data_IF_220955649272
#
_entry.id   IF_220955649272
#
_cell.length_a   1.000
_cell.length_b   1.000
_cell.length_c   1.000
_cell.angle_alpha   90.00
_cell.angle_beta   90.00
_cell.angle_gamma   90.00
#
_symmetry.space_group_name_H-M   'P 1'
#
loop_
_entity.id
_entity.type
_entity.pdbx_description
1 polymer ?
#
# COMPACT_ATOMS: atom_id res chain seq x y z
N UNK A 1 12.87 -4.46 -4.33
CA UNK A 1 12.15 -5.98 -4.18
C UNK A 1 10.75 -5.84 -4.42
N UNK A 2 10.30 -4.84 -4.01
CA UNK A 2 8.46 -4.45 -3.84
C UNK A 2 7.89 -3.99 -5.18
N UNK A 3 9.12 -3.02 -6.05
CA UNK A 3 9.02 -2.19 -7.25
C UNK A 3 8.50 -2.92 -8.08
N UNK A 4 9.71 -4.34 -7.96
CA UNK A 4 9.53 -5.56 -9.58
C UNK A 4 8.35 -6.16 -9.35
N UNK A 5 8.01 -6.39 -8.00
CA UNK A 5 6.42 -7.43 -7.85
C UNK A 5 5.05 -6.66 -7.86
N UNK A 6 5.65 -4.64 -8.37
CA UNK A 6 4.08 -4.19 -8.10
C UNK A 6 4.71 -3.59 -9.78
N UNK A 7 5.24 -4.41 -10.47
CA UNK A 7 5.75 -3.86 -11.92
C UNK A 7 6.10 -2.80 -12.43
N UNK A 8 6.79 -1.68 -11.40
CA UNK A 8 7.35 -0.59 -11.32
C UNK A 8 8.77 -0.69 -11.72
N UNK A 9 9.53 -1.63 -12.05
CA UNK A 9 10.41 -2.11 -12.55
C UNK A 9 10.33 -3.34 -12.70
N UNK A 10 11.35 -3.26 -13.95
CA UNK A 10 11.80 -4.42 -14.81
C UNK A 10 12.69 -5.61 -14.06
N UNK A 11 12.94 -6.60 -14.30
CA UNK A 11 13.37 -7.36 -13.48
C UNK A 11 14.91 -7.49 -14.48
N UNK A 12 16.08 -7.76 -13.28
CA UNK A 12 17.11 -8.12 -14.33
C UNK A 12 17.68 -9.27 -14.76
N UNK A 13 16.79 -10.12 -13.94
CA UNK A 13 16.89 -11.53 -13.90
C UNK A 13 15.98 -12.33 -13.25
N UNK A 14 15.52 -13.49 -13.79
CA UNK A 14 14.59 -14.35 -13.43
C UNK A 14 13.31 -13.55 -13.42
N UNK A 15 12.07 -14.56 -13.00
CA UNK A 15 10.80 -14.48 -13.91
C UNK A 15 9.81 -14.28 -12.05
N UNK A 16 8.59 -13.60 -12.23
CA UNK A 16 7.64 -13.17 -11.09
C UNK A 16 6.71 -14.16 -11.75
N UNK A 17 5.90 -14.92 -10.93
CA UNK A 17 4.42 -15.00 -11.71
C UNK A 17 3.49 -15.14 -10.37
N UNK A 18 2.23 -14.74 -10.96
CA UNK A 18 0.90 -14.89 -10.17
C UNK A 18 0.45 -15.98 -10.11
N UNK A 19 -0.16 -16.63 -9.16
CA UNK A 19 -0.99 -17.73 -9.37
C UNK A 19 -2.19 -17.60 -8.29
N UNK A 20 -3.41 -17.93 -8.81
CA UNK A 20 -4.48 -18.11 -7.97
C UNK A 20 -5.00 -19.39 -8.46
N UNK A 21 -5.25 -19.95 -7.07
CA UNK A 21 -6.02 -21.50 -7.42
C UNK A 21 -4.85 -22.10 -8.42
N UNK A 22 -3.85 -22.56 -8.21
CA UNK A 22 -2.84 -22.99 -8.64
C UNK A 22 -2.83 -22.77 -10.38
N UNK A 23 -3.47 -21.94 -10.65
CA UNK A 23 -3.62 -21.96 -12.25
C UNK A 23 -2.42 -19.92 -12.10
N UNK A 24 -1.64 -19.99 -13.39
CA UNK A 24 -1.14 -18.75 -13.36
C UNK A 24 -1.95 -17.57 -14.37
N UNK A 25 -1.85 -16.37 -13.13
CA UNK A 25 -2.51 -15.38 -14.04
C UNK A 25 -1.74 -14.33 -14.81
N UNK A 26 -2.59 -14.05 -15.84
CA UNK A 26 -1.65 -12.86 -16.57
C UNK A 26 -1.52 -11.84 -16.03
N UNK A 27 -0.03 -11.45 -16.54
CA UNK A 27 0.10 -10.04 -15.87
C UNK A 27 -0.59 -9.23 -15.18
N UNK A 28 -1.01 -8.29 -16.31
CA UNK A 28 -2.50 -7.78 -16.55
C UNK A 28 -3.49 -8.05 -15.12
N UNK A 29 -3.79 -9.17 -15.54
CA UNK A 29 -4.65 -9.49 -14.12
C UNK A 29 -4.20 -9.37 -13.01
N UNK A 30 -2.94 -9.90 -12.61
CA UNK A 30 -2.12 -9.72 -11.76
C UNK A 30 -2.26 -8.18 -11.14
N UNK A 31 -2.11 -6.98 -12.53
CA UNK A 31 -1.94 -5.69 -11.57
C UNK A 31 -3.26 -5.16 -11.32
N UNK A 32 -4.21 -5.90 -11.64
CA UNK A 32 -5.35 -4.94 -11.38
C UNK A 32 -6.08 -5.94 -9.55
N UNK A 33 -4.84 -6.83 -9.24
CA UNK A 33 -5.48 -7.11 -8.21
C UNK A 33 -4.65 -6.96 -6.93
N UNK A 34 -3.59 -5.84 -6.98
CA UNK A 34 -2.58 -5.44 -5.95
C UNK A 34 -2.65 -4.03 -6.13
N UNK A 35 -2.16 -3.64 -4.70
CA UNK A 35 -2.20 -2.48 -4.52
C UNK A 35 -1.19 -2.05 -4.00
N UNK A 36 -0.43 -0.61 -4.09
CA UNK A 36 0.92 -0.36 -3.52
C UNK A 36 0.66 0.92 -2.71
N UNK A 37 1.25 1.41 -1.33
CA UNK A 37 1.63 2.06 -0.35
C UNK A 37 2.98 2.65 -0.35
N UNK A 38 4.00 3.47 -0.99
CA UNK A 38 4.95 3.75 -0.71
C UNK A 38 5.18 5.44 -0.09
N UNK A 39 6.35 5.75 0.39
CA UNK A 39 6.85 7.50 0.33
C UNK A 39 6.85 7.59 -0.82
N UNK A 40 7.29 7.33 -1.54
CA UNK A 40 7.91 8.08 -2.94
C UNK A 40 6.60 7.82 -3.97
N UNK A 41 5.50 7.32 -3.34
CA UNK A 41 4.47 7.50 -4.35
C UNK A 41 3.50 9.15 -4.14
N UNK A 42 3.44 9.69 -4.71
CA UNK A 42 2.97 10.84 -4.89
C UNK A 42 1.31 10.83 -4.35
N UNK A 43 0.50 11.74 -4.10
CA UNK A 43 -1.25 11.59 -4.28
C UNK A 43 -1.17 12.70 -5.00
N UNK A 44 -2.36 13.03 -5.57
CA UNK A 44 -2.64 14.32 -6.40
C UNK A 44 -2.90 15.85 -6.12
N UNK A 45 -2.14 16.15 -5.12
CA UNK A 45 -2.05 17.42 -4.30
C UNK A 45 -2.86 18.46 -4.61
N UNK A 46 -3.61 18.74 -5.94
CA UNK A 46 -4.43 19.53 -6.66
C UNK A 46 -5.59 19.29 -5.76
N UNK A 47 -5.87 17.93 -6.06
CA UNK A 47 -7.43 17.60 -5.13
C UNK A 47 -7.78 17.65 -3.91
N UNK A 48 -9.09 18.30 -3.50
CA UNK A 48 -9.53 17.41 -1.98
C UNK A 48 -9.41 16.11 -2.06
N UNK A 49 -9.19 15.42 -0.59
CA UNK A 49 -9.10 13.89 -0.62
C UNK A 49 -10.61 13.66 -0.76
N UNK A 50 -11.57 14.05 -1.32
CA UNK A 50 -12.77 13.68 -1.54
C UNK A 50 -12.69 13.24 -2.65
N UNK A 51 -12.35 14.30 -3.91
CA UNK A 51 -12.18 14.22 -5.21
C UNK A 51 -10.88 13.07 -5.58
N UNK A 52 -10.04 13.19 -4.52
CA UNK A 52 -8.55 12.04 -5.04
C UNK A 52 -9.24 10.28 -4.60
N UNK A 53 -10.29 10.18 -3.73
CA UNK A 53 -10.65 9.16 -3.34
C UNK A 53 -11.98 8.48 -4.14
N UNK A 54 -12.95 9.58 -4.99
CA UNK A 54 -13.60 9.45 -5.91
C UNK A 54 -13.03 9.25 -6.93
N UNK A 55 -11.96 9.73 -7.45
CA UNK A 55 -10.72 9.74 -8.97
C UNK A 55 -10.37 8.36 -8.46
N UNK A 56 -9.83 8.11 -7.41
CA UNK A 56 -9.05 6.57 -7.27
C UNK A 56 -9.90 5.66 -7.48
N UNK A 57 -11.16 5.63 -6.99
CA UNK A 57 -12.01 4.60 -7.19
C UNK A 57 -12.54 4.22 -8.58
N UNK A 58 -12.77 5.16 -9.83
CA UNK A 58 -12.94 5.27 -11.07
C UNK A 58 -12.06 3.79 -11.73
N UNK A 59 -10.46 3.85 -11.01
CA UNK A 59 -9.26 3.06 -11.89
C UNK A 59 -9.35 1.82 -10.91
N UNK A 60 -9.67 2.23 -9.40
CA UNK A 60 -9.15 0.93 -8.64
C UNK A 60 -10.39 1.03 -7.89
N UNK A 61 -11.10 0.35 -7.98
CA UNK A 61 -12.99 0.46 -7.13
C UNK A 61 -12.25 -0.10 -5.34
N UNK A 62 -13.40 0.52 -4.96
CA UNK A 62 -12.54 0.55 -3.22
C UNK A 62 -13.63 -1.10 -2.82
N UNK A 63 -13.54 -1.41 -1.68
CA UNK A 63 -14.48 -2.29 -1.47
C UNK A 63 -15.86 -2.34 -1.02
N UNK A 64 -16.95 -2.53 -1.79
CA UNK A 64 -17.78 -2.73 -1.76
C UNK A 64 -18.77 -1.82 -0.65
N UNK A 65 -18.45 -2.45 0.35
CA UNK A 65 -18.74 -1.92 2.08
C UNK A 65 -18.85 -0.63 2.35
N UNK A 66 -17.93 -0.43 1.79
CA UNK A 66 -17.61 1.25 2.67
C UNK A 66 -17.78 1.95 1.44
N UNK A 67 -18.07 3.78 2.21
CA UNK A 67 -18.56 4.36 1.35
C UNK A 67 -16.95 5.06 1.34
N UNK A 68 -16.96 6.57 0.73
CA UNK A 68 -15.74 6.97 0.91
C UNK A 68 -15.73 8.16 2.19
N UNK A 69 -16.86 8.28 2.56
CA UNK A 69 -17.08 9.28 3.92
C UNK A 69 -16.54 8.12 5.06
N UNK A 70 -17.13 6.93 5.28
CA UNK A 70 -16.56 5.91 5.99
C UNK A 70 -15.09 5.94 6.16
N UNK A 71 -14.64 6.06 4.69
CA UNK A 71 -13.44 5.80 4.56
C UNK A 71 -12.38 6.62 5.09
N UNK A 72 -13.08 8.29 5.31
CA UNK A 72 -12.45 9.41 5.45
C UNK A 72 -12.16 9.59 7.03
N UNK A 73 -13.64 9.08 7.40
CA UNK A 73 -13.78 8.32 9.23
C UNK A 73 -12.75 8.03 9.37
N UNK A 74 -12.91 6.88 9.11
CA UNK A 74 -11.55 5.87 9.51
C UNK A 74 -9.83 5.93 9.66
N UNK A 75 -9.66 7.17 8.10
CA UNK A 75 -8.22 7.76 8.34
C UNK A 75 -8.05 8.99 9.48
N UNK A 76 -9.40 9.24 10.09
CA UNK A 76 -9.51 10.11 11.21
C UNK A 76 -8.84 11.80 10.31
N UNK A 77 -9.37 11.90 9.29
CA UNK A 77 -9.27 13.17 8.41
C UNK A 77 -10.35 14.19 7.62
N UNK A 78 -11.50 13.95 8.40
CA UNK A 78 -12.92 14.43 8.06
C UNK A 78 -13.11 16.00 8.07
N UNK A 79 -12.13 16.54 9.39
CA UNK A 79 -11.93 17.97 9.31
C UNK A 79 -10.94 18.42 8.31
N UNK A 80 -10.35 17.87 7.37
CA UNK A 80 -9.76 18.29 6.48
C UNK A 80 -9.93 18.06 5.14
N UNK A 81 -11.01 17.32 4.96
CA UNK A 81 -12.02 16.78 3.61
C UNK A 81 -12.31 18.16 2.65
N UNK A 82 -12.65 19.27 2.78
CA UNK A 82 -12.68 20.76 2.29
C UNK A 82 -11.70 21.50 1.87
N UNK A 83 -10.38 20.96 2.49
CA UNK A 83 -8.09 21.83 1.88
C UNK A 83 -7.98 20.41 0.70
N UNK A 84 -7.43 21.05 -0.01
CA UNK A 84 -6.27 20.18 -1.17
C UNK A 84 -5.45 19.83 -0.34
N UNK A 85 -5.11 18.55 -0.72
CA UNK A 85 -3.99 17.51 -0.40
C UNK A 85 -2.88 18.46 -0.06
N UNK A 86 -2.44 19.77 -0.92
CA UNK A 86 -1.35 20.41 -1.00
C UNK A 86 -0.74 20.63 0.62
N UNK A 87 -1.77 21.22 1.33
CA UNK A 87 -2.28 21.51 2.44
C UNK A 87 -1.87 20.57 3.86
N UNK A 88 -1.82 19.43 3.21
CA UNK A 88 -1.88 18.13 4.34
C UNK A 88 -0.39 18.54 4.82
N UNK A 89 -0.41 17.95 6.29
CA UNK A 89 0.94 17.65 6.73
C UNK A 89 1.57 16.10 6.01
N UNK A 90 3.03 15.63 5.78
CA UNK A 90 2.77 14.88 5.40
C UNK A 90 2.55 13.37 5.93
N UNK A 91 2.42 12.73 7.51
CA UNK A 91 1.48 12.22 8.06
C UNK A 91 0.35 11.87 7.70
N UNK A 92 -0.38 13.26 7.17
CA UNK A 92 -1.72 12.97 6.42
C UNK A 92 -2.12 12.42 5.13
N UNK A 93 -0.68 13.32 4.24
CA UNK A 93 -0.45 12.76 3.43
C UNK A 93 -0.47 11.19 3.10
N UNK A 94 0.65 10.67 4.38
CA UNK A 94 0.52 8.77 4.41
C UNK A 94 -1.08 8.40 4.67
N UNK A 95 -1.62 9.57 5.79
CA UNK A 95 -2.90 8.35 5.75
C UNK A 95 -4.08 8.56 4.41
N UNK A 96 -3.38 9.41 3.36
CA UNK A 96 -4.46 9.15 2.39
C UNK A 96 -3.91 8.10 1.39
N UNK A 97 -2.67 8.07 1.16
CA UNK A 97 -1.94 6.51 0.64
C UNK A 97 -2.41 5.59 1.14
N UNK A 98 -1.99 5.11 2.63
CA UNK A 98 -2.68 3.72 3.10
C UNK A 98 -4.18 4.31 3.12
N UNK A 99 -4.90 4.66 2.84
CA UNK A 99 -6.37 4.47 2.37
C UNK A 99 -6.62 3.94 1.18
N UNK A 100 -6.04 4.69 0.28
CA UNK A 100 -6.03 4.39 -1.23
C UNK A 100 -5.91 2.83 -1.32
N UNK A 101 -4.48 2.04 -0.53
CA UNK A 101 -4.30 1.07 -0.38
C UNK A 101 -4.71 0.06 0.07
N UNK A 102 -5.30 0.38 1.60
CA UNK A 102 -5.85 -0.81 1.96
C UNK A 102 -7.76 -0.64 1.42
N UNK A 103 -8.15 0.22 1.19
CA UNK A 103 -9.56 -0.01 1.12
C UNK A 103 -10.13 0.00 -0.68
N UNK A 104 -8.77 -0.16 -1.51
CA UNK A 104 -8.67 -1.01 -2.80
C UNK A 104 -9.48 -2.58 -2.77
N UNK A 105 -10.21 -3.27 -3.63
CA UNK A 105 -10.63 -4.38 -3.50
C UNK A 105 -9.90 -5.05 -4.70
N UNK A 106 -8.59 -5.39 -3.39
CA UNK A 106 -7.60 -6.21 -4.11
C UNK A 106 -7.37 -7.56 -3.69
N UNK A 107 -6.60 -8.38 -3.83
CA UNK A 107 -6.41 -9.23 -2.88
C UNK A 107 -4.38 -9.63 -2.64
N UNK A 108 -3.92 -8.20 -3.05
CA UNK A 108 -2.35 -8.02 -3.26
C UNK A 108 -2.10 -6.98 -2.53
N UNK A 109 -1.65 -6.82 -1.09
CA UNK A 109 -0.97 -5.32 -0.78
C UNK A 109 0.19 -5.44 -0.27
N UNK A 110 0.91 -4.13 -1.40
CA UNK A 110 2.34 -3.66 -0.93
C UNK A 110 2.46 -2.70 -0.18
N UNK A 111 3.32 -2.77 0.52
CA UNK A 111 3.66 -1.62 1.44
C UNK A 111 5.09 -1.76 1.53
N UNK A 112 5.40 -0.49 1.51
CA UNK A 112 7.54 0.13 1.23
C UNK A 112 7.25 1.42 2.32
N UNK A 113 7.90 1.02 3.32
CA UNK A 113 7.77 2.10 4.98
C UNK A 113 6.46 2.07 5.28
N UNK A 114 5.47 1.76 5.72
CA UNK A 114 4.40 2.01 5.42
C UNK A 114 3.82 3.35 6.73
N UNK A 115 4.83 3.51 7.70
CA UNK A 115 4.23 4.13 8.83
C UNK A 115 5.42 5.18 8.69
N UNK A 116 6.22 5.82 7.52
CA UNK A 116 6.74 6.99 7.23
C UNK A 116 6.38 8.29 7.33
N UNK A 117 6.72 9.00 8.31
CA UNK A 117 6.21 10.17 8.54
C UNK A 117 4.91 10.15 9.48
N UNK A 118 4.29 8.83 9.92
CA UNK A 118 3.35 8.90 10.77
C UNK A 118 4.20 9.28 12.48
N UNK A 119 3.35 9.49 13.22
CA UNK A 119 2.98 9.60 14.73
C UNK A 119 2.64 8.25 15.34
N UNK A 120 2.85 8.42 16.47
CA UNK A 120 2.18 7.51 17.32
C UNK A 120 1.11 6.19 17.07
N UNK A 121 0.04 7.88 17.15
CA UNK A 121 -1.43 7.56 16.88
C UNK A 121 -1.83 7.40 15.41
N UNK A 122 -0.58 7.79 14.44
CA UNK A 122 -0.56 7.28 13.16
C UNK A 122 -0.45 5.78 12.83
N UNK A 123 0.55 4.89 13.20
CA UNK A 123 1.00 4.01 13.30
C UNK A 123 0.23 3.12 13.85
N UNK A 124 -0.88 3.29 15.28
CA UNK A 124 -2.05 2.94 15.52
C UNK A 124 -2.66 2.48 14.86
N UNK A 125 -3.20 4.06 14.01
CA UNK A 125 -4.44 3.33 12.97
C UNK A 125 -4.01 2.80 11.87
N UNK A 126 -2.34 3.05 11.75
CA UNK A 126 -2.10 1.61 10.44
C UNK A 126 -2.32 0.07 11.10
N UNK A 127 -1.56 -0.19 11.98
CA UNK A 127 -2.26 -1.40 12.70
C UNK A 127 -3.85 -1.65 12.66
N UNK A 128 -4.49 -1.03 13.32
CA UNK A 128 -6.10 -0.90 13.21
C UNK A 128 -6.68 -1.09 11.59
N UNK A 129 -6.43 -0.48 10.81
CA UNK A 129 -6.26 -0.92 9.40
C UNK A 129 -5.81 -2.03 8.79
N UNK A 130 -4.71 -2.56 8.95
CA UNK A 130 -3.95 -3.68 8.64
C UNK A 130 -5.11 -5.03 9.63
N UNK A 131 -5.91 -4.80 10.70
CA UNK A 131 -5.97 -5.68 11.19
C UNK A 131 -7.56 -5.97 10.93
N UNK A 132 -8.16 -4.62 10.93
CA UNK A 132 -9.71 -4.96 10.08
C UNK A 132 -9.55 -5.37 8.78
N UNK A 133 -9.09 -4.72 7.92
CA UNK A 133 -9.40 -4.97 6.45
C UNK A 133 -8.21 -5.56 5.40
N UNK A 134 -7.50 -6.39 6.22
CA UNK A 134 -6.33 -7.40 5.46
C UNK A 134 -6.40 -8.32 5.72
N UNK A 135 -7.01 -8.77 6.44
CA UNK A 135 -7.48 -10.72 7.06
C UNK A 135 -7.31 -11.50 5.94
N UNK A 136 -7.85 -11.38 4.86
CA UNK A 136 -8.20 -12.57 3.74
C UNK A 136 -7.11 -11.91 2.45
N UNK A 137 -6.06 -11.42 2.67
CA UNK A 137 -5.48 -10.67 1.50
C UNK A 137 -3.71 -11.17 1.75
N UNK A 138 -2.97 -11.21 1.03
CA UNK A 138 -1.87 -11.27 0.99
C UNK A 138 -0.78 -9.88 1.29
N UNK A 139 -0.79 -9.44 2.45
CA UNK A 139 0.30 -8.41 2.68
C UNK A 139 1.48 -8.79 2.85
N UNK A 140 2.30 -7.96 2.06
CA UNK A 140 3.80 -7.51 1.85
C UNK A 140 4.49 -6.47 2.29
N UNK A 141 5.24 -6.57 3.11
CA UNK A 141 5.87 -5.52 3.99
C UNK A 141 7.47 -5.10 3.37
N UNK A 142 8.09 -3.57 3.24
CA UNK A 142 9.33 -3.72 3.29
C UNK A 142 9.53 -2.77 3.75
N UNK A 143 9.98 -3.40 5.25
CA UNK A 143 10.69 -2.06 5.89
C UNK A 143 11.65 -2.18 6.40
N UNK A 144 12.58 -1.56 7.34
CA UNK A 144 14.02 -1.87 8.39
C UNK A 144 13.31 -1.53 10.01
N UNK A 145 11.85 -1.29 9.97
CA UNK A 145 11.36 -1.04 11.21
C UNK A 145 10.57 -1.90 11.66
N UNK A 146 10.13 -3.02 12.87
CA UNK A 146 9.91 -3.95 13.20
C UNK A 146 8.57 -3.58 13.35
N UNK A 147 8.37 -2.17 13.68
CA UNK A 147 6.58 -1.95 14.31
C UNK A 147 5.87 -1.81 12.90
N UNK A 148 6.38 -1.63 11.65
CA UNK A 148 5.86 -1.95 10.30
C UNK A 148 5.46 -3.23 10.11
N UNK A 149 5.90 -4.13 10.70
CA UNK A 149 6.02 -5.57 10.15
C UNK A 149 5.45 -6.17 11.14
N UNK A 150 5.62 -6.41 12.44
CA UNK A 150 5.12 -6.74 13.64
C UNK A 150 4.16 -8.04 13.69
N UNK A 151 2.85 -7.74 12.95
CA UNK A 151 1.54 -8.49 12.53
C UNK A 151 2.40 -10.05 11.35
N UNK A 152 3.19 -9.71 10.81
CA UNK A 152 3.82 -10.49 9.54
C UNK A 152 4.17 -12.16 10.25
N UNK A 153 3.44 -12.96 9.38
CA UNK A 153 3.92 -14.69 9.89
C UNK A 153 5.14 -14.92 8.99
N UNK A 154 5.83 -14.29 7.87
CA UNK A 154 7.12 -15.14 7.69
C UNK A 154 7.95 -13.69 7.48
N UNK A 155 9.57 -14.18 7.26
CA UNK A 155 10.28 -13.13 6.92
C UNK A 155 11.16 -13.35 5.70
N UNK A 156 11.91 -12.31 5.50
CA UNK A 156 12.28 -12.86 4.12
C UNK A 156 13.82 -12.13 4.71
N UNK A 157 15.02 -12.02 4.56
CA UNK A 157 16.21 -10.67 4.96
C UNK A 157 16.46 -10.88 3.37
N UNK A 158 16.55 -9.99 2.71
CA UNK A 158 16.87 -9.58 1.55
C UNK A 158 18.46 -10.00 1.46
N UNK A 159 19.18 -9.47 2.53
CA UNK A 159 20.57 -9.38 2.42
C UNK A 159 21.08 -11.21 2.11
N UNK A 160 20.82 -11.94 2.83
CA UNK A 160 21.22 -14.26 2.32
C UNK A 160 20.77 -14.16 1.07
N UNK A 161 20.07 -13.70 0.00
CA UNK A 161 20.03 -13.67 -1.40
C UNK A 161 21.09 -12.55 -2.11
N UNK A 162 21.78 -12.17 -1.43
CA UNK A 162 22.99 -11.55 -1.83
C UNK A 162 24.23 -12.11 -3.13
N UNK A 163 24.02 -12.08 -4.14
CA UNK A 163 25.42 -13.11 -4.48
C UNK A 163 26.49 -12.64 -4.01
N UNK A 164 27.79 -13.40 -3.52
CA UNK A 164 28.77 -13.14 -3.27
C UNK A 164 29.33 -12.12 -4.80
N UNK A 165 30.15 -10.89 -4.01
CA UNK A 165 30.87 -10.45 -5.32
C UNK A 165 32.06 -10.97 -5.21
N UNK A 166 32.28 -11.78 -6.35
CA UNK A 166 33.41 -12.22 -6.51
C UNK A 166 34.66 -11.07 -7.13
N UNK A 167 35.38 -10.23 -6.16
CA UNK A 167 36.09 -9.75 -6.56
C UNK A 167 37.36 -10.25 -7.98
N UNK A 168 37.03 -9.18 -8.98
CA UNK A 168 37.94 -10.12 -9.91
C UNK A 168 39.03 -8.52 -9.43
#
# INVERSE_FOLDING_TARGET
MLQCIGGMLQLSEGSIQFKKDNNLLPDEEAYKRLSFCAPYLDVIEEMTLIEFLHFHNQFKPFIKNFSISYIIEEIGLKEATGKQIRYYSSGMKQRVKLAQAVFSDVSILLLDEPCSNLDIKGIELYHSLIEKYCQDRLVIVCSNDEVEYSFTKQRINVLDYKRATTQA
#
